data_IF_241078921334
#
_entry.id   IF_241078921334
#
_cell.length_a   1.000
_cell.length_b   1.000
_cell.length_c   1.000
_cell.angle_alpha   90.00
_cell.angle_beta   90.00
_cell.angle_gamma   90.00
#
_symmetry.space_group_name_H-M   'P 1'
#
loop_
_entity.id
_entity.type
_entity.pdbx_description
1 polymer ?
#
# COMPACT_ATOMS: atom_id res chain seq x y z
N UNK A 1 22.73 12.38 -14.48
CA UNK A 1 24.15 11.76 -13.19
C UNK A 1 24.39 10.24 -14.22
N UNK A 2 25.71 10.46 -14.70
CA UNK A 2 25.94 9.36 -15.48
C UNK A 2 26.77 8.53 -14.51
N UNK A 3 26.91 7.07 -14.71
CA UNK A 3 27.41 6.20 -14.08
C UNK A 3 29.41 6.27 -14.10
N UNK A 4 29.85 6.33 -12.66
CA UNK A 4 31.37 5.84 -12.72
C UNK A 4 31.72 4.42 -13.80
N UNK A 5 32.59 4.56 -14.16
CA UNK A 5 33.63 3.12 -14.60
C UNK A 5 32.49 1.63 -13.49
N UNK A 6 33.44 1.68 -11.92
CA UNK A 6 33.22 1.13 -11.15
C UNK A 6 31.59 0.78 -10.79
N UNK A 7 31.15 2.04 -10.92
CA UNK A 7 29.67 1.94 -10.97
C UNK A 7 28.52 1.12 -11.93
N UNK A 8 29.26 1.06 -13.30
CA UNK A 8 28.78 0.18 -14.22
C UNK A 8 29.63 -1.28 -14.11
N UNK A 9 29.96 -1.41 -13.99
CA UNK A 9 31.26 -2.95 -13.35
C UNK A 9 30.31 -3.29 -12.49
N UNK A 10 30.14 -2.51 -10.74
CA UNK A 10 29.12 -3.24 -9.86
C UNK A 10 27.68 -3.51 -10.86
N UNK A 11 27.13 -2.95 -11.62
CA UNK A 11 25.99 -3.15 -12.22
C UNK A 11 25.79 -4.50 -12.87
N UNK A 12 27.00 -4.22 -14.04
CA UNK A 12 27.23 -5.39 -14.99
C UNK A 12 27.32 -6.73 -13.87
N UNK A 13 28.19 -7.17 -13.22
CA UNK A 13 28.12 -8.52 -12.50
C UNK A 13 26.65 -8.72 -11.67
N UNK A 14 26.26 -8.03 -10.86
CA UNK A 14 25.13 -7.71 -9.93
C UNK A 14 23.69 -8.39 -10.65
N UNK A 15 23.69 -8.12 -12.62
CA UNK A 15 22.78 -8.40 -13.23
C UNK A 15 23.63 -9.93 -13.71
N UNK A 16 24.55 -10.55 -13.86
CA UNK A 16 25.02 -11.93 -14.02
C UNK A 16 25.04 -12.55 -13.24
N UNK A 17 24.85 -12.18 -11.90
CA UNK A 17 24.34 -12.70 -11.44
C UNK A 17 23.08 -13.20 -10.75
N UNK A 18 22.50 -12.25 -11.17
CA UNK A 18 20.59 -12.36 -10.82
C UNK A 18 19.52 -13.53 -10.99
N UNK A 19 20.14 -14.45 -11.94
CA UNK A 19 19.49 -15.77 -11.90
C UNK A 19 19.66 -16.69 -10.97
N UNK A 20 20.99 -16.62 -10.22
CA UNK A 20 21.40 -17.39 -9.16
C UNK A 20 20.98 -16.88 -7.41
N UNK A 21 20.87 -15.51 -7.58
CA UNK A 21 20.51 -14.59 -6.73
C UNK A 21 18.51 -14.93 -6.54
N UNK A 22 17.91 -14.86 -7.44
CA UNK A 22 16.51 -15.14 -7.99
C UNK A 22 15.91 -16.76 -7.27
N UNK A 23 16.86 -17.96 -7.70
CA UNK A 23 16.85 -18.86 -6.96
C UNK A 23 17.16 -19.06 -5.58
N UNK A 24 18.06 -18.01 -4.91
CA UNK A 24 18.58 -17.90 -3.61
C UNK A 24 17.28 -17.31 -3.03
N UNK A 25 16.60 -16.43 -3.35
CA UNK A 25 15.08 -16.00 -2.68
C UNK A 25 14.26 -16.97 -2.79
N UNK A 26 14.01 -17.00 -3.75
CA UNK A 26 12.69 -18.62 -3.97
C UNK A 26 12.68 -19.56 -2.86
N UNK A 27 14.22 -20.26 -2.51
CA UNK A 27 14.15 -21.48 -0.99
C UNK A 27 14.11 -20.29 0.25
N UNK A 28 14.65 -18.89 0.48
CA UNK A 28 14.39 -18.61 1.01
C UNK A 28 12.89 -18.02 1.63
N UNK A 29 12.36 -18.20 0.54
CA UNK A 29 11.09 -17.81 0.92
C UNK A 29 9.97 -19.01 0.79
N UNK A 30 10.22 -20.59 0.36
CA UNK A 30 10.01 -21.59 0.71
C UNK A 30 10.22 -22.15 1.80
N UNK A 31 11.29 -21.56 2.56
CA UNK A 31 11.81 -22.40 3.80
C UNK A 31 11.61 -21.26 4.99
N UNK A 32 10.80 -20.60 4.63
CA UNK A 32 9.79 -19.82 5.80
C UNK A 32 10.80 -18.08 5.61
N UNK A 33 11.94 -17.99 5.30
CA UNK A 33 12.89 -16.89 5.49
C UNK A 33 12.93 -15.68 4.88
N UNK A 34 11.45 -15.53 4.57
CA UNK A 34 10.75 -14.58 4.17
C UNK A 34 11.51 -13.08 4.09
N UNK A 35 11.93 -12.22 5.49
CA UNK A 35 12.82 -11.57 5.90
C UNK A 35 14.55 -11.54 5.01
N UNK A 36 15.26 -12.80 4.88
CA UNK A 36 15.99 -12.79 5.01
C UNK A 36 15.74 -12.73 2.67
N UNK A 37 14.87 -13.19 2.43
CA UNK A 37 14.82 -12.78 1.13
C UNK A 37 14.44 -11.60 0.13
N UNK A 38 14.11 -10.25 1.38
CA UNK A 38 14.03 -9.12 1.31
C UNK A 38 15.07 -8.48 1.94
N UNK A 39 15.51 -8.93 2.46
CA UNK A 39 17.12 -7.93 3.29
C UNK A 39 18.18 -8.69 1.50
N UNK A 40 17.92 -9.37 1.08
CA UNK A 40 18.39 -9.59 -0.67
C UNK A 40 18.09 -8.82 -1.53
N UNK A 41 16.77 -8.82 -1.48
CA UNK A 41 16.29 -7.89 -2.52
C UNK A 41 16.72 -6.54 -2.08
N UNK A 42 16.72 -5.43 -1.19
CA UNK A 42 16.95 -4.69 -0.85
C UNK A 42 18.82 -4.11 -1.32
N UNK A 43 19.64 -5.43 -1.29
CA UNK A 43 20.89 -5.53 -1.23
C UNK A 43 21.21 -5.36 -2.66
N UNK A 44 20.13 -6.28 -3.63
CA UNK A 44 20.04 -6.59 -5.19
C UNK A 44 19.90 -4.99 -5.90
N UNK A 45 19.40 -4.31 -5.22
CA UNK A 45 18.73 -2.91 -5.57
C UNK A 45 20.04 -2.07 -5.15
N UNK A 46 21.05 -2.31 -4.41
CA UNK A 46 21.52 -1.09 -3.83
C UNK A 46 22.69 -1.62 -4.97
N UNK A 47 23.50 -2.82 -5.37
CA UNK A 47 23.93 -3.43 -5.75
C UNK A 47 23.97 -2.91 -7.72
N UNK A 48 22.85 -3.02 -8.22
CA UNK A 48 22.37 -2.70 -9.44
C UNK A 48 22.45 -1.25 -9.60
N UNK A 49 22.95 -0.42 -7.88
CA UNK A 49 22.98 1.14 -8.15
C UNK A 49 21.96 1.43 -8.40
N UNK A 50 20.87 0.93 -7.92
CA UNK A 50 19.22 1.13 -8.67
C UNK A 50 18.56 1.70 -8.01
N UNK A 51 18.85 3.30 -8.38
CA UNK A 51 18.05 4.90 -8.49
C UNK A 51 17.46 5.13 -9.54
N UNK A 52 16.65 3.99 -10.56
CA UNK A 52 16.63 4.72 -11.63
C UNK A 52 15.56 5.34 -11.80
N UNK A 53 15.77 6.34 -12.05
CA UNK A 53 15.11 7.93 -12.09
C UNK A 53 13.40 7.50 -11.91
N UNK A 54 12.79 6.67 -12.91
CA UNK A 54 11.72 5.80 -12.77
C UNK A 54 11.26 5.46 -11.56
N UNK A 55 12.26 4.57 -11.00
CA UNK A 55 11.64 4.10 -9.55
C UNK A 55 11.77 4.74 -8.42
N UNK A 56 12.78 5.83 -8.71
CA UNK A 56 12.53 6.87 -7.60
C UNK A 56 11.45 7.91 -7.24
N UNK A 57 11.00 7.98 -8.73
CA UNK A 57 9.50 8.75 -9.21
C UNK A 57 8.25 7.74 -8.97
N UNK A 58 8.18 6.60 -9.09
CA UNK A 58 7.22 5.49 -9.28
C UNK A 58 6.95 4.89 -8.03
N UNK A 59 7.85 4.79 -6.85
CA UNK A 59 7.56 4.76 -5.26
C UNK A 59 6.84 5.55 -4.76
N UNK A 60 7.17 7.13 -4.89
CA UNK A 60 6.47 8.20 -3.96
C UNK A 60 5.02 8.01 -4.89
N UNK A 61 4.70 8.16 -5.64
CA UNK A 61 3.72 8.33 -6.62
C UNK A 61 2.46 6.75 -6.26
N UNK A 62 3.07 5.53 -6.14
CA UNK A 62 2.38 4.48 -5.19
C UNK A 62 1.96 4.52 -4.09
N UNK A 63 3.05 5.01 -3.46
CA UNK A 63 2.63 5.18 -2.07
C UNK A 63 1.38 6.49 -1.57
N UNK A 64 1.38 7.78 -2.57
CA UNK A 64 0.44 8.43 -2.26
C UNK A 64 -0.82 8.03 -2.98
N UNK A 65 -0.95 6.80 -3.99
CA UNK A 65 -2.16 6.86 -4.67
C UNK A 65 -2.53 5.26 -3.17
N UNK A 66 -1.64 4.82 -2.82
CA UNK A 66 -2.10 4.17 -1.31
C UNK A 66 -2.59 4.64 -0.70
N UNK A 67 -1.94 5.51 -0.02
CA UNK A 67 -3.01 6.33 0.90
C UNK A 67 -3.88 7.37 0.63
N UNK A 68 -4.00 7.79 -0.38
CA UNK A 68 -5.00 8.01 -0.75
C UNK A 68 -6.55 7.03 -0.91
N UNK A 69 -6.26 5.83 -1.67
CA UNK A 69 -7.00 4.98 -1.49
C UNK A 69 -7.44 4.36 0.30
N UNK A 70 -6.75 4.89 1.10
CA UNK A 70 -6.94 4.63 2.36
C UNK A 70 -7.96 5.54 3.02
N UNK A 71 -7.71 6.83 2.83
CA UNK A 71 -8.59 7.66 2.92
C UNK A 71 -10.33 7.65 2.36
N UNK A 72 -9.69 7.34 0.98
CA UNK A 72 -11.53 7.02 0.50
C UNK A 72 -12.00 5.94 1.14
N UNK A 73 -11.25 5.12 1.40
CA UNK A 73 -12.11 3.28 2.19
C UNK A 73 -12.15 3.63 3.60
N UNK A 74 -11.52 5.07 4.00
CA UNK A 74 -11.83 5.46 5.47
C UNK A 74 -13.30 6.12 5.83
N UNK A 75 -13.24 6.87 4.78
CA UNK A 75 -14.38 7.85 4.71
C UNK A 75 -15.61 6.79 4.50
N UNK A 76 -15.32 5.97 3.61
CA UNK A 76 -16.82 5.21 3.50
C UNK A 76 -17.31 4.38 4.53
N UNK A 77 -16.19 4.13 5.10
CA UNK A 77 -16.20 3.28 6.80
C UNK A 77 -17.34 3.72 7.32
N UNK A 78 -16.59 5.53 7.65
CA UNK A 78 -17.12 5.92 8.63
C UNK A 78 -18.92 6.47 8.05
N UNK A 79 -18.97 6.54 6.64
CA UNK A 79 -20.20 6.73 6.33
C UNK A 79 -21.39 5.55 6.58
N UNK A 80 -20.88 4.31 6.44
CA UNK A 80 -21.76 3.32 6.33
C UNK A 80 -21.73 3.34 8.03
N UNK A 81 -21.19 3.25 8.89
CA UNK A 81 -21.29 3.17 10.13
C UNK A 81 -22.60 4.23 10.99
N UNK A 82 -22.39 5.36 10.15
CA UNK A 82 -23.01 6.48 10.23
C UNK A 82 -24.91 6.16 9.43
N UNK A 83 -24.63 5.92 8.39
CA UNK A 83 -25.88 5.17 7.76
C UNK A 83 -26.66 4.30 8.65
N UNK A 84 -26.11 3.22 8.75
CA UNK A 84 -26.59 2.02 10.03
C UNK A 84 -26.80 2.74 11.58
N UNK A 85 -26.22 4.25 11.91
CA UNK A 85 -27.02 4.20 13.46
C UNK A 85 -28.07 5.19 13.03
N UNK A 86 -28.14 5.89 11.85
CA UNK A 86 -29.80 6.16 11.23
C UNK A 86 -31.00 5.57 11.15
N UNK A 87 -30.33 4.80 10.33
CA UNK A 87 -30.92 3.45 9.92
C UNK A 87 -32.02 2.27 10.83
N UNK A 88 -31.04 2.72 12.30
CA UNK A 88 -31.22 1.88 13.47
C UNK A 88 -32.80 2.75 14.26
N UNK A 89 -32.74 4.26 14.00
CA UNK A 89 -33.68 5.16 14.69
C UNK A 89 -35.11 4.87 13.82
N UNK A 90 -36.27 4.39 15.16
CA UNK A 90 -37.85 4.17 15.05
C UNK A 90 -38.41 5.18 14.39
N UNK A 91 -38.17 6.61 14.42
CA UNK A 91 -38.70 7.58 13.34
C UNK A 91 -37.48 8.35 12.76
N UNK A 92 -37.55 8.72 11.77
CA UNK A 92 -36.53 9.38 11.12
C UNK A 92 -37.09 10.98 11.12
N UNK A 93 -36.33 12.13 11.29
CA UNK A 93 -36.49 13.05 11.06
C UNK A 93 -36.23 13.28 9.30
N UNK A 94 -37.12 14.90 9.07
CA UNK A 94 -36.37 14.98 7.94
C UNK A 94 -34.96 15.75 7.68
N UNK A 95 -34.46 15.98 8.46
CA UNK A 95 -32.73 16.51 9.24
C UNK A 95 -32.71 15.17 8.34
N UNK A 96 -32.85 14.11 9.12
CA UNK A 96 -32.01 12.61 9.11
C UNK A 96 -32.24 12.12 7.62
N UNK A 97 -33.34 12.36 7.15
CA UNK A 97 -33.45 11.87 5.58
C UNK A 97 -32.92 12.56 4.65
N UNK A 98 -32.61 13.95 4.68
CA UNK A 98 -31.68 14.77 4.06
C UNK A 98 -30.35 14.28 4.18
N UNK A 99 -29.87 13.99 5.56
CA UNK A 99 -28.43 13.76 5.54
C UNK A 99 -28.28 12.59 4.84
N UNK A 100 -28.84 11.61 4.79
CA UNK A 100 -28.82 9.72 5.20
C UNK A 100 -28.68 10.42 3.01
N UNK A 101 -29.50 10.84 2.64
CA UNK A 101 -29.21 11.61 1.10
C UNK A 101 -28.11 11.72 0.72
N UNK A 102 -27.26 12.89 1.45
CA UNK A 102 -26.50 13.37 1.19
C UNK A 102 -24.81 12.30 1.25
N UNK A 103 -25.09 11.48 2.65
CA UNK A 103 -24.01 10.26 2.76
C UNK A 103 -23.97 9.11 1.12
N UNK A 104 -25.43 9.38 1.29
CA UNK A 104 -25.58 8.36 -0.19
C UNK A 104 -24.78 8.95 -1.56
N UNK A 105 -24.78 10.02 -1.96
CA UNK A 105 -24.60 10.98 -3.02
C UNK A 105 -22.83 10.97 -2.41
N UNK A 106 -22.63 10.99 -1.44
CA UNK A 106 -20.81 10.56 -1.22
C UNK A 106 -20.10 9.80 -1.05
N UNK A 107 -21.32 8.68 -0.87
CA UNK A 107 -20.69 7.07 -0.92
C UNK A 107 -20.47 7.09 -2.23
N UNK A 108 -21.70 7.47 -3.90
CA UNK A 108 -21.28 7.03 -5.11
C UNK A 108 -20.32 7.42 -5.53
N UNK A 109 -19.76 8.94 -4.95
CA UNK A 109 -18.66 9.25 -5.34
C UNK A 109 -17.26 8.91 -4.77
N UNK A 110 -17.11 8.32 -3.16
CA UNK A 110 -16.22 7.94 -3.18
C UNK A 110 -16.11 6.48 -3.76
N UNK A 111 -17.17 5.83 -4.48
CA UNK A 111 -17.07 4.62 -5.18
C UNK A 111 -16.18 4.49 -6.37
N UNK A 112 -16.36 5.88 -7.19
CA UNK A 112 -16.03 6.44 -8.29
C UNK A 112 -14.85 6.82 -8.36
N UNK A 113 -14.03 7.71 -7.12
CA UNK A 113 -12.70 7.97 -6.91
C UNK A 113 -12.11 6.84 -6.33
N UNK A 114 -12.23 5.77 -6.07
CA UNK A 114 -11.35 4.80 -5.40
C UNK A 114 -11.32 3.96 -6.47
N UNK A 115 -12.26 3.50 -7.67
CA UNK A 115 -11.82 3.00 -8.65
C UNK A 115 -11.07 3.76 -9.64
N UNK A 116 -10.90 5.10 -9.85
CA UNK A 116 -10.08 6.06 -10.41
C UNK A 116 -8.44 5.41 -9.66
N UNK A 117 -8.53 5.60 -8.28
CA UNK A 117 -7.59 5.64 -7.34
C UNK A 117 -6.77 4.05 -7.61
N UNK A 118 -7.39 2.83 -8.09
CA UNK A 118 -7.27 1.79 -7.59
C UNK A 118 -6.85 1.49 -10.00
N UNK A 119 -7.22 1.90 -10.85
CA UNK A 119 -6.54 2.12 -11.81
C UNK A 119 -5.84 2.75 -12.25
N UNK A 120 -5.17 4.40 -11.23
CA UNK A 120 -3.69 4.78 -11.32
C UNK A 120 -3.18 3.79 -10.59
N UNK A 121 -3.09 3.45 -9.32
CA UNK A 121 -2.46 2.38 -8.77
C UNK A 121 -1.68 1.31 -9.99
N UNK A 122 -2.90 0.53 -10.76
CA UNK A 122 -2.30 -0.18 -11.38
C UNK A 122 -1.29 0.17 -12.58
N UNK A 123 -2.01 1.36 -13.15
CA UNK A 123 -0.55 1.77 -13.84
C UNK A 123 0.59 2.47 -13.59
N UNK A 124 0.52 2.52 -12.28
CA UNK A 124 1.69 3.22 -11.89
C UNK A 124 2.78 1.39 -11.65
N UNK A 125 1.94 0.92 -11.33
CA UNK A 125 2.75 -0.89 -10.91
C UNK A 125 3.36 -1.14 -12.48
N UNK A 126 2.30 -0.93 -13.69
CA UNK A 126 2.84 -1.42 -15.00
C UNK A 126 4.14 -0.56 -15.32
N UNK A 127 4.27 0.94 -14.86
CA UNK A 127 5.14 1.56 -15.31
C UNK A 127 6.40 1.37 -14.57
N UNK A 128 6.40 0.49 -13.15
CA UNK A 128 7.54 0.36 -12.43
C UNK A 128 8.31 -0.66 -13.29
N UNK A 129 9.52 -0.10 -13.34
CA UNK A 129 11.10 -1.28 -13.98
C UNK A 129 10.70 -2.51 -13.26
N UNK A 130 11.18 -3.59 -14.25
CA UNK A 130 11.17 -5.05 -13.79
C UNK A 130 12.31 -4.58 -12.82
N UNK A 131 12.66 -4.56 -11.51
CA UNK A 131 13.70 -4.63 -10.84
C UNK A 131 13.23 -5.53 -8.93
N UNK A 132 14.51 -5.58 -8.60
CA UNK A 132 14.80 -5.91 -7.43
C UNK A 132 13.49 -5.62 -6.56
N UNK A 133 13.37 -4.05 -6.47
CA UNK A 133 12.83 -2.88 -5.92
C UNK A 133 11.24 -3.33 -6.02
N UNK A 134 10.13 -3.59 -7.38
CA UNK A 134 9.19 -4.22 -7.30
C UNK A 134 8.74 -5.75 -7.23
N UNK A 135 9.94 -6.42 -7.59
CA UNK A 135 9.56 -7.89 -6.49
C UNK A 135 9.26 -7.92 -5.08
N UNK A 136 9.88 -7.14 -4.80
CA UNK A 136 10.40 -6.92 -2.99
C UNK A 136 8.65 -6.48 -2.75
N UNK A 137 8.43 -5.17 -3.30
CA UNK A 137 6.78 -4.79 -3.14
C UNK A 137 5.85 -5.92 -3.54
N UNK A 138 5.93 -6.98 -4.78
CA UNK A 138 4.49 -7.20 -4.97
C UNK A 138 4.96 -8.23 -3.85
N UNK A 139 5.96 -9.10 -4.01
CA UNK A 139 6.07 -10.66 -2.36
C UNK A 139 5.93 -10.11 -1.28
N UNK A 140 5.84 -8.75 -0.84
CA UNK A 140 5.42 -7.78 0.47
C UNK A 140 4.13 -7.48 0.32
N UNK A 141 3.39 -7.50 -0.58
CA UNK A 141 2.16 -7.48 -1.14
C UNK A 141 1.00 -8.88 -0.48
N UNK A 142 2.10 -9.76 -1.19
CA UNK A 142 1.31 -11.06 -1.24
C UNK A 142 1.07 -11.73 -0.07
N UNK A 143 2.08 -10.96 1.26
CA UNK A 143 2.41 -11.47 3.11
C UNK A 143 0.84 -11.10 3.47
N UNK A 144 -0.36 -11.89 4.02
CA UNK A 144 -1.73 -11.48 4.51
C UNK A 144 -1.36 -10.64 5.86
N UNK A 145 -0.46 -9.69 6.19
CA UNK A 145 0.03 -9.18 7.26
C UNK A 145 0.96 -7.78 6.72
N UNK A 146 0.87 -7.78 5.35
CA UNK A 146 1.68 -6.89 4.97
C UNK A 146 0.82 -5.29 5.34
N UNK A 147 0.33 -5.07 5.75
CA UNK A 147 -0.15 -3.97 5.85
C UNK A 147 -0.21 -3.43 7.47
N UNK A 148 0.82 -4.88 8.58
CA UNK A 148 1.31 -4.09 9.77
C UNK A 148 2.74 -4.65 10.11
N UNK A 149 3.46 -4.14 8.77
CA UNK A 149 4.62 -4.89 8.79
C UNK A 149 5.00 -3.24 9.81
N UNK A 150 6.43 -3.00 10.41
CA UNK A 150 6.68 -2.12 11.74
C UNK A 150 7.21 -0.71 10.66
N UNK A 151 7.44 -0.55 9.56
CA UNK A 151 7.36 0.22 9.01
C UNK A 151 6.43 1.54 8.80
N UNK A 152 5.22 0.84 7.93
CA UNK A 152 4.09 1.06 8.14
C UNK A 152 3.64 1.09 9.74
N UNK A 153 3.84 0.98 10.35
CA UNK A 153 3.45 1.35 12.21
C UNK A 153 3.81 2.81 12.39
N UNK A 154 4.81 2.55 12.13
CA UNK A 154 5.82 4.03 12.45
C UNK A 154 5.12 5.23 11.71
N UNK A 155 5.09 4.67 10.17
CA UNK A 155 4.80 5.86 9.56
C UNK A 155 3.25 6.40 10.03
N UNK A 156 2.53 5.58 10.06
CA UNK A 156 0.62 5.85 10.91
C UNK A 156 1.63 6.92 12.12
N UNK A 157 1.89 6.41 13.14
CA UNK A 157 2.18 6.93 14.48
C UNK A 157 2.46 8.19 14.21
N UNK A 158 4.09 8.27 13.61
CA UNK A 158 4.33 9.31 13.09
C UNK A 158 3.85 10.67 12.03
N UNK A 159 2.39 10.08 11.62
CA UNK A 159 1.19 11.15 11.67
C UNK A 159 0.20 11.19 12.32
N UNK A 160 0.83 10.95 13.53
CA UNK A 160 -0.11 11.25 14.67
C UNK A 160 -1.72 10.30 14.60
N UNK A 161 -0.98 9.13 13.83
CA UNK A 161 -2.18 8.04 13.52
C UNK A 161 -2.32 7.20 14.48
N UNK A 162 -3.10 6.02 14.65
CA UNK A 162 -4.03 5.30 15.35
C UNK A 162 -2.84 4.40 15.99
N UNK A 163 -1.90 4.40 15.26
CA UNK A 163 -0.63 3.31 15.59
C UNK A 163 0.19 4.12 17.12
N UNK A 164 0.19 5.27 16.74
CA UNK A 164 0.58 6.34 18.13
C UNK A 164 -0.27 6.37 19.31
N UNK A 165 -1.51 5.88 19.35
CA UNK A 165 -2.54 6.03 20.25
C UNK A 165 -2.98 4.36 20.44
N UNK A 166 -2.16 3.61 20.34
CA UNK A 166 -2.37 2.28 20.68
C UNK A 166 -3.81 1.62 20.46
N UNK A 167 -5.06 2.39 19.94
CA UNK A 167 -6.00 2.11 19.81
C UNK A 167 -6.36 0.84 18.78
N UNK A 168 -5.42 0.57 18.09
CA UNK A 168 -5.75 -0.97 17.51
C UNK A 168 -6.52 -0.81 16.51
N UNK A 169 -7.19 0.07 15.92
CA UNK A 169 -7.73 0.47 14.65
C UNK A 169 -7.08 -0.43 13.53
N UNK A 170 -5.99 -0.35 13.58
CA UNK A 170 -5.45 -0.63 12.40
C UNK A 170 -5.66 -2.69 11.68
N UNK A 171 -5.73 -3.27 13.03
CA UNK A 171 -5.43 -4.27 13.29
C UNK A 171 -6.77 -5.29 12.91
N UNK A 172 -8.15 -4.63 12.34
CA UNK A 172 -9.39 -4.82 12.37
C UNK A 172 -9.92 -4.41 10.70
N UNK A 173 -10.53 -5.19 10.63
CA UNK A 173 -10.71 -4.88 8.68
C UNK A 173 -11.92 -3.51 8.99
N UNK A 174 -11.73 -2.38 7.91
CA UNK A 174 -12.94 -1.52 7.90
C UNK A 174 -14.11 -1.63 7.18
N UNK A 175 -14.37 -3.19 6.76
CA UNK A 175 -15.97 -3.26 6.47
C UNK A 175 -15.32 -5.10 5.74
N UNK A 176 -16.25 -5.36 4.91
CA UNK A 176 -16.95 -6.67 4.71
C UNK A 176 -16.45 -6.58 3.25
N UNK A 177 -16.92 -5.40 2.56
CA UNK A 177 -17.35 -4.97 0.83
C UNK A 177 -16.02 -5.11 0.08
N UNK A 178 -14.90 -4.16 1.01
CA UNK A 178 -13.81 -3.87 -0.05
C UNK A 178 -12.64 -4.90 0.26
N UNK A 179 -11.63 -5.63 -1.14
CA UNK A 179 -10.54 -6.44 -0.93
C UNK A 179 -9.49 -6.14 0.05
N UNK A 180 -9.42 -4.64 -0.26
CA UNK A 180 -8.58 -4.02 0.61
C UNK A 180 -9.05 -3.28 1.94
N UNK A 181 -9.75 -4.51 3.01
CA UNK A 181 -10.62 -3.40 4.12
C UNK A 181 -9.52 -3.44 5.44
N UNK A 182 -8.02 -3.95 4.86
CA UNK A 182 -7.08 -3.57 6.06
C UNK A 182 -6.49 -2.21 5.30
N UNK A 183 -5.52 -1.70 6.65
CA UNK A 183 -4.43 -0.78 6.42
C UNK A 183 -4.41 0.65 7.51
N UNK A 184 -3.40 1.46 7.93
CA UNK A 184 -3.16 2.15 8.39
C UNK A 184 -4.32 3.28 8.32
N UNK A 185 -4.39 3.97 9.38
CA UNK A 185 -5.02 5.40 9.52
C UNK A 185 -4.09 6.74 9.24
N UNK A 186 -4.78 7.81 8.81
CA UNK A 186 -4.54 8.29 7.48
C UNK A 186 -4.47 9.97 8.15
N UNK A 187 -4.70 9.61 9.06
CA UNK A 187 -4.95 10.70 10.31
C UNK A 187 -6.14 11.92 10.30
#
# INVERSE_FOLDING_TARGET
MELTLTQKLKRWIALKIEPSLIRVKMYLEQTGRWNKAQRLRCCQGRWQVAHDKKTKEAVPSMLENDMRQQEIIQREAFLLEECQRVDRRVLLTKDDQKQLEEWQKERYTLNQELWRAEREGYMLWQRMPKSPYQRGMATKRKHPEWYMMKSLRLDCAGRGGCCGRDCRCCERPRGTIRLKAFGHCTA
#
